data_IF_534836577740
#
_entry.id   IF_534836577740
#
_cell.length_a   1.000
_cell.length_b   1.000
_cell.length_c   1.000
_cell.angle_alpha   90.00
_cell.angle_beta   90.00
_cell.angle_gamma   90.00
#
_symmetry.space_group_name_H-M   'P 1'
#
loop_
_entity.id
_entity.type
_entity.pdbx_description
1 polymer ?
#
# COMPACT_ATOMS: atom_id res chain seq x y z
N UNK A 1 -10.39 -18.30 19.56
CA UNK A 1 -11.35 -17.32 19.29
C UNK A 1 -10.88 -15.91 19.76
N UNK A 2 -10.65 -14.94 18.21
CA UNK A 2 -10.35 -13.51 19.11
C UNK A 2 -11.34 -12.79 19.60
N UNK A 3 -11.24 -11.84 20.41
CA UNK A 3 -12.43 -11.22 21.03
C UNK A 3 -12.80 -9.58 20.76
N UNK A 4 -13.18 -9.51 19.57
CA UNK A 4 -13.76 -8.09 19.45
C UNK A 4 -13.92 -7.14 21.10
N UNK A 5 -13.17 -5.64 20.72
CA UNK A 5 -13.39 -4.65 21.41
C UNK A 5 -15.18 -4.28 21.65
N UNK A 6 -15.37 -3.81 22.47
CA UNK A 6 -16.77 -3.75 23.06
C UNK A 6 -17.55 -2.52 22.09
N UNK A 7 -16.99 -1.45 22.46
CA UNK A 7 -16.88 -0.18 21.58
C UNK A 7 -17.32 -0.58 19.92
N UNK A 8 -16.36 -1.37 19.24
CA UNK A 8 -16.45 -2.08 17.86
C UNK A 8 -18.31 -1.62 17.66
N UNK A 9 -18.97 -0.99 16.34
CA UNK A 9 -19.88 -1.48 15.83
C UNK A 9 -20.00 -2.83 14.95
N UNK A 10 -21.79 -3.31 14.86
CA UNK A 10 -21.08 -4.44 14.40
C UNK A 10 -21.21 -4.34 13.05
N UNK A 11 -19.94 -5.63 12.63
CA UNK A 11 -20.25 -5.61 11.58
C UNK A 11 -18.84 -6.59 11.01
N UNK A 12 -18.34 -7.03 9.98
CA UNK A 12 -17.50 -7.64 9.69
C UNK A 12 -15.75 -7.32 10.21
N UNK A 13 -15.85 -5.94 9.71
CA UNK A 13 -14.38 -5.06 10.25
C UNK A 13 -14.73 -5.42 11.96
N UNK A 14 -13.32 -5.23 12.74
CA UNK A 14 -13.29 -5.02 14.31
C UNK A 14 -11.68 -5.13 14.58
N UNK A 15 -11.72 -4.25 15.40
CA UNK A 15 -10.25 -3.88 16.38
C UNK A 15 -10.22 -5.10 17.51
N UNK A 16 -9.41 -6.17 17.59
CA UNK A 16 -9.24 -6.82 18.35
C UNK A 16 -9.23 -6.08 19.97
N UNK A 17 -9.90 -6.74 21.23
CA UNK A 17 -9.41 -6.33 22.32
C UNK A 17 -8.23 -6.25 23.34
N UNK A 18 -7.76 -5.39 23.75
CA UNK A 18 -6.47 -5.59 24.07
C UNK A 18 -4.70 -5.61 23.61
N UNK A 19 -5.35 -5.26 22.10
CA UNK A 19 -4.07 -5.39 21.02
C UNK A 19 -3.66 -4.26 21.01
N UNK A 20 -4.37 -2.94 20.94
CA UNK A 20 -3.77 -1.80 20.41
C UNK A 20 -3.13 -0.90 21.19
N UNK A 21 -2.09 -0.35 20.92
CA UNK A 21 -0.66 0.22 21.31
C UNK A 21 -0.65 1.67 20.90
N UNK A 22 -2.20 2.05 20.23
CA UNK A 22 -2.33 3.68 20.44
C UNK A 22 -1.57 4.30 19.36
N UNK A 23 -1.37 3.74 18.33
CA UNK A 23 -0.21 4.32 17.18
C UNK A 23 -0.47 5.57 16.45
N UNK A 24 -2.57 5.32 16.54
CA UNK A 24 -2.62 6.42 15.56
C UNK A 24 -2.99 5.98 13.97
N UNK A 25 -2.04 5.10 13.60
CA UNK A 25 -2.31 4.75 11.96
C UNK A 25 -3.89 4.54 11.60
N UNK A 26 -4.92 3.80 12.13
CA UNK A 26 -6.23 3.66 12.12
C UNK A 26 -6.97 5.18 11.83
N UNK A 27 -6.18 6.04 12.93
CA UNK A 27 -7.02 7.36 12.60
C UNK A 27 -6.54 8.17 12.00
N UNK A 28 -5.52 8.37 11.36
CA UNK A 28 -4.70 8.74 10.35
C UNK A 28 -5.27 8.16 8.86
N UNK A 29 -5.13 6.91 8.32
CA UNK A 29 -5.63 6.04 6.93
C UNK A 29 -7.10 6.80 6.91
N UNK A 30 -7.70 6.13 8.03
CA UNK A 30 -9.70 5.88 7.61
C UNK A 30 -9.88 6.85 9.21
N UNK A 31 -9.96 8.23 9.32
CA UNK A 31 -10.55 8.50 10.94
C UNK A 31 -12.08 8.93 11.19
N UNK A 32 -12.68 8.35 9.75
CA UNK A 32 -14.49 8.15 9.55
C UNK A 32 -14.77 6.65 10.19
N UNK A 33 -13.91 6.07 9.65
CA UNK A 33 -14.32 4.64 10.09
C UNK A 33 -13.30 4.08 11.85
N UNK A 34 -12.47 4.92 11.95
CA UNK A 34 -11.99 4.51 13.32
C UNK A 34 -11.97 5.59 14.26
N UNK A 35 -12.31 5.44 15.46
CA UNK A 35 -12.06 6.56 16.22
C UNK A 35 -11.00 5.64 17.75
N UNK A 36 -10.74 6.36 18.99
CA UNK A 36 -10.28 5.80 20.00
C UNK A 36 -11.15 6.46 21.03
N UNK A 37 -11.00 5.73 22.37
CA UNK A 37 -11.10 6.00 23.43
C UNK A 37 -9.99 6.27 24.15
N UNK A 38 -10.09 6.35 26.05
CA UNK A 38 -9.13 6.18 26.79
C UNK A 38 -8.42 4.90 26.96
N UNK A 39 -8.65 4.00 26.10
CA UNK A 39 -8.32 2.85 26.20
C UNK A 39 -7.85 1.93 24.70
N UNK A 40 -8.19 2.18 24.08
CA UNK A 40 -8.39 1.33 22.25
C UNK A 40 -8.49 2.33 21.18
N UNK A 41 -8.54 1.88 20.18
CA UNK A 41 -9.11 2.08 18.91
C UNK A 41 -9.99 1.19 18.61
N UNK A 42 -11.07 1.34 17.82
CA UNK A 42 -12.18 0.65 17.50
C UNK A 42 -12.73 1.21 16.35
N UNK A 43 -13.45 0.20 15.51
CA UNK A 43 -14.47 0.54 14.00
C UNK A 43 -15.43 1.27 14.90
N UNK A 44 -15.57 2.02 14.57
CA UNK A 44 -16.81 3.33 14.73
C UNK A 44 -17.71 3.62 13.49
N UNK A 45 -17.29 2.92 12.59
CA UNK A 45 -18.48 2.68 11.69
C UNK A 45 -17.77 1.59 10.61
N UNK A 46 -18.40 0.71 10.34
CA UNK A 46 -18.25 -0.32 9.06
C UNK A 46 -17.76 0.79 7.32
N UNK A 47 -17.36 0.30 6.45
CA UNK A 47 -17.01 0.20 4.83
C UNK A 47 -18.25 0.15 4.37
N UNK A 48 -18.72 1.66 3.34
CA UNK A 48 -20.41 1.39 2.71
C UNK A 48 -19.61 1.50 1.01
N UNK A 49 -18.66 2.35 1.28
CA UNK A 49 -18.15 2.29 0.10
C UNK A 49 -16.74 1.65 -0.56
N UNK A 50 -16.81 1.75 -2.04
CA UNK A 50 -14.79 1.55 -2.45
C UNK A 50 -13.46 1.94 -1.90
N UNK A 51 -14.01 3.27 -1.45
CA UNK A 51 -13.14 3.87 -1.41
C UNK A 51 -13.17 4.17 0.61
N UNK A 52 -14.02 3.58 1.29
CA UNK A 52 -14.14 3.46 2.09
C UNK A 52 -13.61 2.17 2.69
N UNK A 53 -13.53 1.11 1.73
CA UNK A 53 -13.22 -0.44 1.84
C UNK A 53 -11.23 0.23 1.77
N UNK A 54 -10.83 0.73 0.69
CA UNK A 54 -9.73 1.02 0.23
C UNK A 54 -8.82 1.39 1.16
N UNK A 55 -9.37 2.40 2.03
CA UNK A 55 -9.07 3.06 3.30
C UNK A 55 -8.79 2.07 4.90
N UNK A 56 -9.38 1.41 4.97
CA UNK A 56 -9.99 0.07 5.45
C UNK A 56 -8.59 -0.44 5.50
N UNK A 57 -8.76 -1.18 3.91
CA UNK A 57 -7.79 -2.18 4.14
C UNK A 57 -6.15 -1.87 4.39
N UNK A 58 -6.21 -0.92 3.63
CA UNK A 58 -4.65 0.11 4.02
C UNK A 58 -4.59 0.49 5.55
N UNK A 59 -5.39 0.84 6.55
CA UNK A 59 -5.52 0.63 7.63
C UNK A 59 -4.73 -1.02 8.33
N UNK A 60 -5.26 -1.60 7.24
CA UNK A 60 -5.06 -3.21 8.19
C UNK A 60 -3.73 -3.34 7.43
N UNK A 61 -3.23 -3.18 6.48
CA UNK A 61 -1.64 -2.79 5.62
C UNK A 61 -0.58 -2.57 6.90
N UNK A 62 -1.18 -1.25 7.40
CA UNK A 62 -0.12 -0.25 7.92
C UNK A 62 -0.07 -1.04 9.84
N UNK A 63 -0.55 -1.53 10.15
CA UNK A 63 -1.00 -1.92 11.22
C UNK A 63 0.28 -2.30 12.01
N UNK A 64 0.82 -2.33 13.27
CA UNK A 64 1.96 -2.81 13.75
C UNK A 64 1.98 -4.48 14.38
N UNK A 65 0.29 -4.58 14.94
CA UNK A 65 0.01 -5.25 15.77
C UNK A 65 -0.99 -6.71 15.34
N UNK A 66 -1.53 -6.38 14.22
CA UNK A 66 -2.55 -7.27 13.41
C UNK A 66 -3.81 -7.21 14.32
N UNK A 67 -4.34 -5.88 15.01
CA UNK A 67 -5.15 -5.87 15.66
C UNK A 67 -6.56 -5.37 14.92
N UNK A 68 -6.30 -4.80 13.75
CA UNK A 68 -7.63 -5.00 12.69
C UNK A 68 -7.96 -5.86 12.62
N UNK A 69 -8.72 -6.48 12.55
CA UNK A 69 -9.51 -8.06 12.02
C UNK A 69 -10.48 -7.58 10.97
N UNK A 70 -10.74 -8.71 10.19
CA UNK A 70 -11.79 -9.05 9.34
C UNK A 70 -12.40 -10.52 9.46
N UNK A 71 -13.38 -10.51 10.14
CA UNK A 71 -14.28 -11.66 10.48
C UNK A 71 -15.61 -12.21 9.19
N UNK A 72 -15.33 -11.65 8.10
CA UNK A 72 -16.65 -11.66 7.14
C UNK A 72 -16.20 -12.92 6.33
N UNK A 73 -16.86 -12.86 5.26
CA UNK A 73 -16.89 -14.26 4.30
C UNK A 73 -16.73 -13.53 2.58
N UNK A 74 -16.89 -12.46 2.47
CA UNK A 74 -16.60 -11.93 1.30
C UNK A 74 -15.21 -12.39 0.27
N UNK A 75 -15.09 -12.96 -0.56
CA UNK A 75 -14.52 -13.87 -1.07
C UNK A 75 -13.08 -12.57 -1.62
N UNK A 76 -13.50 -11.46 -1.91
CA UNK A 76 -13.17 -10.66 -2.75
C UNK A 76 -11.73 -9.70 -1.56
N UNK A 77 -12.33 -9.53 -0.44
CA UNK A 77 -11.74 -8.70 0.77
C UNK A 77 -11.56 -10.17 0.85
N UNK A 78 -10.86 -11.23 1.68
CA UNK A 78 -10.19 -12.01 1.90
C UNK A 78 -9.14 -12.14 0.84
N UNK A 79 -9.27 -12.24 -0.46
CA UNK A 79 -8.32 -12.53 -1.34
C UNK A 79 -6.85 -11.32 -1.31
N UNK A 80 -7.69 -10.34 -1.38
CA UNK A 80 -7.03 -8.58 -1.19
C UNK A 80 -5.92 -9.03 0.44
N UNK A 81 -6.57 -8.98 1.10
CA UNK A 81 -6.00 -9.49 2.80
C UNK A 81 -4.83 -10.29 2.32
N UNK A 82 -5.11 -11.56 1.98
CA UNK A 82 -4.18 -12.62 1.94
C UNK A 82 -2.67 -12.45 0.96
N UNK A 83 -3.46 -11.75 -0.75
CA UNK A 83 -2.31 -11.46 -1.17
C UNK A 83 -1.53 -10.06 -0.78
N UNK A 84 -2.15 -9.16 -0.01
CA UNK A 84 -1.35 -8.24 0.25
C UNK A 84 -0.59 -9.03 1.75
N UNK A 85 -0.46 -9.89 2.21
CA UNK A 85 0.38 -10.02 3.11
C UNK A 85 -0.53 -10.17 4.53
N UNK A 86 -1.34 -9.39 4.84
CA UNK A 86 -2.11 -9.43 5.34
C UNK A 86 -3.49 -10.79 6.54
N UNK A 87 -2.97 -11.75 5.67
CA UNK A 87 -3.65 -13.21 5.95
C UNK A 87 -4.12 -13.78 7.40
N UNK A 88 -2.89 -13.32 8.30
CA UNK A 88 -3.04 -13.76 9.34
C UNK A 88 -3.99 -12.72 10.56
N UNK A 89 -4.57 -11.57 9.85
CA UNK A 89 -5.83 -10.68 10.30
C UNK A 89 -7.21 -11.07 9.87
N UNK A 90 -7.26 -12.40 9.17
CA UNK A 90 -8.81 -12.73 8.61
C UNK A 90 -8.83 -13.70 9.25
N UNK A 91 -10.24 -14.15 9.58
CA UNK A 91 -10.60 -15.30 11.01
C UNK A 91 -11.17 -16.30 10.11
N UNK A 92 -11.83 -15.81 9.13
CA UNK A 92 -12.33 -16.98 7.96
C UNK A 92 -11.62 -18.13 6.89
N UNK A 93 -11.93 -18.98 6.56
CA UNK A 93 -11.36 -20.23 6.49
C UNK A 93 -10.90 -20.31 4.63
N UNK A 94 -11.89 -19.09 4.25
CA UNK A 94 -11.44 -18.45 3.08
C UNK A 94 -9.95 -18.44 2.53
N UNK A 95 -9.33 -17.63 3.53
CA UNK A 95 -7.61 -17.61 3.38
C UNK A 95 -6.72 -18.53 2.52
N UNK A 96 -7.08 -20.33 2.97
CA UNK A 96 -6.85 -21.60 2.70
C UNK A 96 -6.88 -20.96 0.51
N UNK A 97 -7.48 -20.12 0.40
CA UNK A 97 -7.96 -20.78 -1.38
C UNK A 97 -6.51 -19.49 -2.04
N UNK A 98 -6.05 -18.36 -1.02
CA UNK A 98 -5.43 -17.62 -1.50
C UNK A 98 -3.90 -17.88 -1.25
N UNK A 99 -3.31 -16.85 -1.63
CA UNK A 99 -1.87 -17.07 -1.53
C UNK A 99 -1.27 -15.17 -1.74
N UNK A 100 -0.46 -14.93 -0.64
CA UNK A 100 0.63 -13.69 -0.89
C UNK A 100 1.27 -13.52 -2.56
N UNK A 101 0.67 -12.33 -2.75
CA UNK A 101 1.04 -11.96 -4.25
C UNK A 101 1.61 -10.56 -4.56
N UNK A 102 3.06 -10.48 -4.66
CA UNK A 102 3.79 -8.96 -4.61
C UNK A 102 3.10 -8.70 -6.02
N UNK A 103 2.85 -7.45 -6.39
CA UNK A 103 2.87 -6.79 -7.07
C UNK A 103 3.73 -5.55 -7.37
N UNK A 104 4.82 -5.78 -8.21
CA UNK A 104 5.87 -4.62 -8.11
C UNK A 104 5.71 -4.03 -9.49
N UNK A 105 4.77 -3.77 -10.51
CA UNK A 105 4.67 -3.52 -11.51
C UNK A 105 3.40 -2.50 -11.21
N UNK A 106 4.15 -1.18 -11.57
CA UNK A 106 3.16 -0.02 -11.46
C UNK A 106 3.05 0.35 -13.40
N UNK A 107 1.51 0.40 -13.72
CA UNK A 107 1.10 1.09 -15.64
C UNK A 107 0.50 2.16 -14.87
N UNK A 108 0.90 3.06 -15.46
CA UNK A 108 0.17 4.78 -14.66
C UNK A 108 -0.14 5.79 -15.87
N UNK A 109 -0.78 5.93 -15.91
CA UNK A 109 -1.21 7.44 -16.90
C UNK A 109 -1.14 8.89 -16.53
N UNK A 110 -0.11 9.24 -16.78
CA UNK A 110 0.38 10.68 -16.20
C UNK A 110 0.50 11.82 -17.60
N UNK A 111 0.21 13.20 -16.93
CA UNK A 111 0.86 14.01 -17.82
C UNK A 111 2.09 14.52 -17.62
N UNK A 112 3.11 13.88 -17.85
CA UNK A 112 4.42 14.06 -17.80
C UNK A 112 5.14 14.45 -19.43
N UNK A 113 6.16 14.98 -19.99
CA UNK A 113 6.77 15.15 -20.95
C UNK A 113 7.98 14.00 -21.06
N UNK A 114 8.40 13.37 -19.86
CA UNK A 114 9.22 12.60 -19.42
C UNK A 114 9.75 11.45 -18.34
N UNK A 115 10.05 10.85 -18.29
CA UNK A 115 9.83 9.67 -17.26
C UNK A 115 10.45 10.39 -16.14
N UNK A 116 12.03 11.41 -16.70
CA UNK A 116 12.97 12.01 -15.74
C UNK A 116 11.98 13.41 -15.27
N UNK A 117 10.96 14.10 -15.56
CA UNK A 117 9.86 15.13 -14.89
C UNK A 117 8.75 14.07 -13.96
N UNK A 118 8.64 13.40 -14.25
CA UNK A 118 7.75 12.91 -13.34
C UNK A 118 8.29 11.96 -11.95
N UNK A 119 10.30 11.45 -12.47
CA UNK A 119 9.91 10.40 -11.23
C UNK A 119 10.81 12.10 -10.21
N UNK A 120 11.11 13.24 -11.22
CA UNK A 120 11.67 14.31 -10.43
C UNK A 120 10.73 14.72 -9.32
N UNK A 121 9.42 15.00 -9.95
CA UNK A 121 8.48 14.98 -9.29
C UNK A 121 7.99 14.11 -8.10
N UNK A 122 7.60 13.00 -7.87
CA UNK A 122 6.96 11.54 -7.45
C UNK A 122 8.01 12.01 -6.25
N UNK A 123 9.78 12.12 -6.36
CA UNK A 123 10.21 12.27 -5.21
C UNK A 123 10.60 13.30 -3.85
N UNK A 124 9.70 14.23 -4.96
CA UNK A 124 10.01 15.65 -4.03
C UNK A 124 9.29 15.46 -2.61
N UNK A 125 7.92 14.54 -2.63
CA UNK A 125 7.37 14.40 -1.28
C UNK A 125 7.86 13.48 -0.11
N UNK A 126 8.64 12.08 -0.73
CA UNK A 126 9.33 11.63 0.44
C UNK A 126 10.62 12.67 0.87
N UNK A 127 11.70 13.42 0.21
CA UNK A 127 12.13 13.90 0.02
C UNK A 127 11.98 15.59 1.13
N UNK A 128 10.64 15.88 1.35
CA UNK A 128 10.27 17.08 2.33
C UNK A 128 10.15 16.32 3.74
N UNK A 129 9.85 14.77 3.57
CA UNK A 129 9.34 14.23 4.70
C UNK A 129 10.71 14.07 5.81
N UNK A 130 11.53 14.13 4.70
CA UNK A 130 13.08 14.21 5.60
C UNK A 130 13.95 15.10 6.31
N UNK A 131 12.65 15.84 6.21
CA UNK A 131 12.77 17.58 7.62
C UNK A 131 12.09 17.46 9.12
N UNK A 132 11.55 16.24 8.36
CA UNK A 132 10.58 15.96 10.00
C UNK A 132 10.94 15.01 10.56
N UNK A 133 11.85 14.82 11.81
CA UNK A 133 12.23 14.37 12.85
C UNK A 133 12.34 13.39 13.16
N UNK A 134 10.76 12.57 12.94
CA UNK A 134 10.26 11.36 12.88
C UNK A 134 9.23 10.21 12.14
N UNK A 135 9.65 10.84 10.82
CA UNK A 135 9.69 9.96 9.69
C UNK A 135 10.79 9.11 9.05
N UNK A 136 10.59 7.94 8.33
CA UNK A 136 11.83 7.21 7.96
C UNK A 136 12.55 7.98 6.83
N UNK A 137 13.89 7.93 7.17
CA UNK A 137 14.82 9.05 6.37
C UNK A 137 15.23 8.25 4.86
N UNK A 138 14.08 8.35 3.68
CA UNK A 138 14.41 8.19 2.90
C UNK A 138 15.75 8.31 1.66
N UNK A 139 16.61 7.66 1.59
CA UNK A 139 17.66 7.80 1.03
C UNK A 139 17.39 7.22 -0.54
N UNK A 140 18.08 8.18 -1.61
CA UNK A 140 18.10 8.24 -2.77
C UNK A 140 19.51 8.40 -3.62
N UNK A 141 19.52 7.30 -4.12
CA UNK A 141 20.67 7.24 -5.57
C UNK A 141 20.65 8.04 -6.26
N UNK A 142 21.63 8.54 -6.75
CA UNK A 142 21.80 9.36 -8.30
C UNK A 142 20.75 8.73 -9.38
N UNK A 143 20.07 9.58 -10.12
CA UNK A 143 19.44 9.33 -11.15
C UNK A 143 20.21 8.69 -12.08
N UNK A 144 20.04 7.54 -13.22
CA UNK A 144 20.72 6.68 -14.19
C UNK A 144 19.49 6.46 -15.33
N UNK A 145 20.32 6.91 -16.30
CA UNK A 145 19.31 7.20 -17.60
C UNK A 145 19.56 6.05 -18.64
N UNK A 146 18.67 4.99 -18.85
CA UNK A 146 19.11 4.32 -19.63
C UNK A 146 18.39 4.53 -21.43
N UNK A 147 18.40 3.43 -22.06
CA UNK A 147 17.43 3.28 -23.47
C UNK A 147 15.92 3.25 -23.02
N UNK A 148 15.09 4.49 -22.99
CA UNK A 148 13.85 4.19 -22.89
C UNK A 148 13.42 4.90 -21.31
N UNK A 149 14.08 5.16 -20.64
CA UNK A 149 13.77 5.34 -18.88
C UNK A 149 14.56 5.64 -17.97
N UNK A 150 14.54 5.93 -16.81
CA UNK A 150 15.50 6.17 -15.61
C UNK A 150 15.22 5.07 -14.52
N UNK A 151 16.38 5.08 -13.89
CA UNK A 151 16.50 4.34 -12.53
C UNK A 151 17.35 4.96 -11.53
N UNK A 152 16.83 4.51 -10.30
CA UNK A 152 17.19 4.95 -8.92
C UNK A 152 17.58 3.97 -7.75
N UNK A 153 17.98 4.03 -7.10
CA UNK A 153 17.64 3.19 -5.39
C UNK A 153 17.25 4.25 -4.43
N UNK A 154 16.26 3.24 -3.47
CA UNK A 154 15.81 4.11 -2.51
C UNK A 154 16.15 3.08 -1.34
N UNK A 155 16.33 3.56 0.09
CA UNK A 155 16.48 2.87 1.15
C UNK A 155 15.71 4.18 2.28
N UNK A 156 14.89 2.69 2.99
CA UNK A 156 14.36 3.82 3.90
C UNK A 156 14.56 2.53 5.24
N UNK A 157 15.00 2.06 5.05
CA UNK A 157 15.95 0.95 6.84
C UNK A 157 17.49 0.42 6.40
N UNK A 158 18.33 1.41 6.80
CA UNK A 158 19.48 0.10 7.32
C UNK A 158 19.94 -0.10 5.66
N UNK A 159 20.46 1.01 5.00
CA UNK A 159 21.12 0.53 3.79
C UNK A 159 20.52 -0.09 3.08
N UNK A 160 19.05 -1.00 2.83
CA UNK A 160 18.92 -1.78 2.26
C UNK A 160 17.99 -1.09 1.26
N UNK A 161 18.78 -1.08 -0.13
CA UNK A 161 18.23 -0.48 -0.93
C UNK A 161 17.32 -1.04 -2.02
N UNK A 162 16.77 -0.81 -2.34
CA UNK A 162 15.47 -1.25 -3.60
C UNK A 162 15.51 -0.29 -4.81
N UNK A 163 15.35 -0.94 -5.99
CA UNK A 163 15.51 -0.40 -7.44
C UNK A 163 14.27 0.52 -7.73
N UNK A 164 14.01 1.38 -7.89
CA UNK A 164 13.22 1.74 -8.82
C UNK A 164 13.40 1.76 -10.72
N UNK A 165 13.29 1.16 -11.55
CA UNK A 165 12.99 1.85 -12.73
C UNK A 165 11.28 2.45 -13.61
N UNK A 166 11.74 3.48 -14.08
CA UNK A 166 10.80 3.73 -14.55
C UNK A 166 10.86 3.99 -16.24
N UNK A 167 9.93 3.83 -16.91
CA UNK A 167 9.98 3.54 -18.43
C UNK A 167 8.59 4.25 -19.08
N UNK A 168 8.63 4.90 -20.05
CA UNK A 168 7.73 5.21 -21.06
C UNK A 168 7.01 4.13 -21.54
N UNK A 169 5.51 3.78 -22.02
CA UNK A 169 5.80 2.85 -23.28
C UNK A 169 4.82 3.24 -24.41
N UNK A 170 4.94 2.83 -25.28
CA UNK A 170 4.30 3.09 -26.93
C UNK A 170 2.78 4.03 -26.86
N UNK A 171 2.38 3.63 -25.61
CA UNK A 171 1.13 4.09 -25.82
C UNK A 171 1.06 5.65 -24.91
N UNK A 172 1.91 6.09 -24.59
CA UNK A 172 2.39 7.24 -23.94
C UNK A 172 2.05 7.01 -21.96
N UNK A 173 1.64 5.59 -21.51
CA UNK A 173 1.87 5.30 -19.81
C UNK A 173 3.42 5.07 -19.44
N UNK A 174 3.29 5.50 -18.51
CA UNK A 174 4.79 4.79 -17.89
C UNK A 174 4.71 4.04 -17.02
N UNK A 175 5.44 2.82 -17.09
CA UNK A 175 5.93 1.53 -15.79
C UNK A 175 6.87 1.47 -15.22
N UNK A 176 6.62 1.44 -14.05
CA UNK A 176 7.12 1.72 -12.70
C UNK A 176 7.53 -0.37 -12.63
N UNK A 177 8.93 -0.13 -12.34
CA UNK A 177 9.57 -1.27 -11.93
C UNK A 177 10.17 -1.61 -10.50
N UNK A 178 9.69 -2.31 -9.62
CA UNK A 178 10.28 -2.17 -8.29
C UNK A 178 11.44 -3.41 -8.30
N UNK A 179 12.33 -3.37 -8.32
CA UNK A 179 13.06 -4.38 -7.78
C UNK A 179 13.62 -4.10 -6.07
N UNK A 180 13.12 -5.50 -5.21
CA UNK A 180 13.45 -5.13 -3.42
C UNK A 180 14.54 -6.13 -3.39
N UNK A 181 15.38 -5.84 -2.71
CA UNK A 181 16.27 -6.99 -2.34
C UNK A 181 15.73 -8.19 -0.98
N UNK A 182 14.68 -7.89 -0.58
CA UNK A 182 14.15 -8.47 0.35
C UNK A 182 12.73 -8.73 0.40
N UNK A 183 12.11 -9.14 1.90
CA UNK A 183 10.44 -9.07 2.05
C UNK A 183 10.25 -7.54 2.15
N UNK A 184 10.69 -6.66 2.08
CA UNK A 184 10.02 -5.23 1.46
C UNK A 184 9.46 -5.05 0.58
N UNK A 185 9.05 -5.90 -0.57
CA UNK A 185 8.57 -5.27 -1.96
C UNK A 185 7.26 -5.39 -1.41
N UNK A 186 5.98 -5.57 -0.77
CA UNK A 186 4.63 -5.12 -0.30
C UNK A 186 5.36 -3.51 0.07
N UNK A 187 5.87 -3.40 0.89
CA UNK A 187 6.29 -1.90 1.57
C UNK A 187 6.58 -1.06 0.63
N UNK A 188 7.51 -1.90 0.11
CA UNK A 188 7.99 -0.31 -1.48
C UNK A 188 6.99 -0.32 -2.25
N UNK A 189 6.26 -1.10 -2.98
CA UNK A 189 4.74 -0.78 -3.71
C UNK A 189 4.09 -0.07 -2.83
N UNK A 190 3.76 -0.35 -1.82
CA UNK A 190 2.66 0.77 -0.73
C UNK A 190 3.19 2.11 -0.93
N UNK A 191 4.56 2.20 -0.63
CA UNK A 191 5.30 3.55 -0.08
C UNK A 191 4.93 4.67 -2.03
N UNK A 192 5.71 3.84 -2.98
CA UNK A 192 5.45 4.22 -4.40
C UNK A 192 4.22 4.24 -4.90
N UNK A 193 2.92 3.57 -4.01
CA UNK A 193 1.85 4.20 -4.18
C UNK A 193 1.08 5.35 -4.04
N UNK A 194 1.82 5.01 -2.93
CA UNK A 194 0.95 6.88 -1.47
C UNK A 194 1.54 7.88 -2.45
N UNK A 195 3.57 7.87 -2.85
CA UNK A 195 3.50 8.95 -3.46
C UNK A 195 3.21 9.11 -5.00
N UNK A 196 2.63 8.02 -5.46
CA UNK A 196 1.94 8.27 -6.98
C UNK A 196 0.77 8.73 -6.89
N UNK A 197 -0.37 8.63 -6.20
CA UNK A 197 -1.44 8.82 -5.43
C UNK A 197 -1.80 10.19 -5.52
N UNK A 198 -0.55 10.63 -4.53
CA UNK A 198 -0.91 11.92 -4.37
C UNK A 198 -0.35 12.97 -5.23
N UNK A 199 0.41 12.59 -6.39
CA UNK A 199 0.83 13.55 -7.73
C UNK A 199 -0.62 14.28 -8.49
N UNK A 200 -0.45 15.07 -9.04
CA UNK A 200 -1.54 15.60 -9.31
C UNK A 200 -0.76 15.20 -11.22
N UNK A 201 -2.54 15.11 -11.69
CA UNK A 201 -1.97 14.95 -13.25
C UNK A 201 -1.83 12.94 -13.74
N UNK A 202 -1.81 12.34 -12.53
CA UNK A 202 -1.78 11.16 -12.16
C UNK A 202 -3.05 10.58 -12.07
N UNK A 203 -3.03 9.13 -13.12
CA UNK A 203 -4.59 8.41 -13.09
C UNK A 203 -3.75 7.13 -13.07
N UNK A 204 -5.26 6.42 -13.56
CA UNK A 204 -5.38 4.95 -13.84
C UNK A 204 -4.06 4.28 -13.40
N UNK A 205 -3.93 4.23 -12.37
CA UNK A 205 -2.68 3.21 -11.56
C UNK A 205 -3.29 1.57 -11.65
N UNK A 206 -1.84 0.94 -12.12
CA UNK A 206 -3.00 -0.36 -12.54
C UNK A 206 -1.38 -1.48 -12.08
N UNK A 207 -1.10 -1.71 -10.52
CA UNK A 207 -0.44 -3.00 -9.77
C UNK A 207 -0.69 -4.30 -10.60
N UNK A 208 0.04 -4.65 -10.68
CA UNK A 208 0.80 -6.24 -11.31
C UNK A 208 1.81 -6.95 -10.77
N UNK A 209 1.66 -8.04 -10.28
CA UNK A 209 2.61 -9.04 -9.86
C UNK A 209 3.06 -9.10 -11.65
N UNK A 210 4.31 -9.86 -11.58
CA UNK A 210 4.96 -10.52 -12.71
C UNK A 210 3.71 -11.51 -13.93
N UNK A 211 3.39 -12.62 -13.40
CA UNK A 211 2.55 -13.17 -13.98
C UNK A 211 1.21 -12.10 -14.47
N UNK A 212 0.64 -11.40 -13.70
CA UNK A 212 -0.43 -10.68 -14.02
C UNK A 212 0.38 -9.58 -15.35
N UNK A 213 2.02 -9.36 -15.24
CA UNK A 213 2.23 -8.79 -16.33
C UNK A 213 2.36 -9.55 -17.75
N UNK A 214 2.90 -10.58 -17.39
CA UNK A 214 3.30 -11.51 -18.47
C UNK A 214 2.08 -11.77 -19.16
N UNK A 215 0.82 -11.88 -18.69
CA UNK A 215 0.10 -12.41 -19.52
C UNK A 215 -1.23 -11.61 -19.79
N UNK A 216 -0.48 -10.06 -19.40
CA UNK A 216 -1.73 -8.93 -20.49
C UNK A 216 -2.67 -8.68 -19.83
N UNK A 217 -2.56 -8.79 -18.19
CA UNK A 217 -3.26 -8.63 -17.40
C UNK A 217 -3.70 -7.57 -16.92
N UNK A 218 -5.36 -6.67 -16.52
CA UNK A 218 -5.42 -5.39 -16.34
C UNK A 218 -5.18 -5.00 -14.84
N UNK A 219 -4.55 -5.49 -14.26
CA UNK A 219 -4.19 -5.32 -12.67
C UNK A 219 -4.94 -4.86 -11.88
N UNK A 220 -4.63 -4.17 -10.91
CA UNK A 220 -5.17 -3.46 -9.25
C UNK A 220 -5.09 -2.31 -9.31
N UNK A 221 -6.42 -1.12 -8.81
CA UNK A 221 -5.77 -0.42 -8.42
C UNK A 221 -4.94 0.38 -7.42
N UNK A 222 -4.67 -0.99 -6.63
CA UNK A 222 -4.01 -0.74 -5.64
C UNK A 222 -2.85 -1.93 -4.93
N UNK A 223 -1.78 -1.92 -4.67
CA UNK A 223 -1.01 -3.21 -4.56
C UNK A 223 -1.65 -4.42 -3.97
N UNK A 224 -2.63 -3.92 -2.96
CA UNK A 224 -3.22 -4.76 -1.63
C UNK A 224 -4.32 -4.69 -2.28
#
# INVERSE_FOLDING_TARGET
MRTPYLKNVPGDFYVEDQCCVTCNIPLDVAPDLFTMDDQQCYVSRQPRTADELDRTLRAMNNQELDCIRYSGQDREIVRRLVESGEGCTVDSLLTKFFVERLRHIARVTASYDSALSFVTDLLEKPRALLNYKEEPSYKFSPLIEFEGGISLQVSWFEENWHTLSVSQTFDGAFLFRLEALSSGGHGFSRGVHHWLSDLPGVSHIRWLSQDEFDKDLPGQPAPF
#
